data_IF_454316804653
#
_entry.id   IF_454316804653
#
_cell.length_a   1.000
_cell.length_b   1.000
_cell.length_c   1.000
_cell.angle_alpha   90.00
_cell.angle_beta   90.00
_cell.angle_gamma   90.00
#
_symmetry.space_group_name_H-M   'P 1'
#
loop_
_entity.id
_entity.type
_entity.pdbx_description
1 polymer ?
#
# COMPACT_ATOMS: atom_id res chain seq x y z
N UNK A 1 -10.47 -9.23 3.60
CA UNK A 1 -10.56 -7.82 4.74
C UNK A 1 -11.25 -6.05 4.59
N UNK A 2 -11.32 -5.53 5.07
CA UNK A 2 -12.69 -4.18 4.56
C UNK A 2 -11.28 -3.28 4.54
N UNK A 3 -10.98 -2.86 3.67
CA UNK A 3 -9.81 -1.79 3.58
C UNK A 3 -10.05 -0.73 3.86
N UNK A 4 -11.66 0.16 3.86
CA UNK A 4 -12.23 1.20 3.90
C UNK A 4 -12.04 1.81 5.86
N UNK A 5 -11.89 0.51 6.67
CA UNK A 5 -11.34 0.44 7.38
C UNK A 5 -10.12 1.24 8.19
N UNK A 6 -9.30 1.60 6.74
CA UNK A 6 -8.03 2.29 6.99
C UNK A 6 -6.91 1.00 8.09
N UNK A 7 -5.95 2.10 8.31
CA UNK A 7 -4.41 0.87 8.91
C UNK A 7 -5.06 -0.04 10.39
N UNK A 8 -6.07 0.71 10.90
CA UNK A 8 -6.94 0.40 12.07
C UNK A 8 -7.82 -1.35 12.21
N UNK A 9 -8.44 -1.02 11.08
CA UNK A 9 -9.00 -2.21 9.81
C UNK A 9 -8.29 -3.59 9.64
N UNK A 10 -7.00 -3.02 9.12
CA UNK A 10 -6.44 -4.16 8.21
C UNK A 10 -5.06 -4.63 9.06
N UNK A 11 -4.45 -3.98 9.94
CA UNK A 11 -3.25 -4.32 10.65
C UNK A 11 -3.17 -5.49 11.84
N UNK A 12 -2.22 -6.48 11.82
CA UNK A 12 -2.18 -7.32 12.36
C UNK A 12 -1.32 -7.44 14.16
N UNK A 13 -1.56 -7.40 14.55
CA UNK A 13 -0.98 -7.82 15.74
C UNK A 13 0.50 -9.03 15.35
N UNK A 14 1.64 -8.49 16.03
CA UNK A 14 2.77 -9.37 16.08
C UNK A 14 3.63 -9.14 17.39
N UNK A 15 4.66 -10.35 17.77
CA UNK A 15 5.34 -10.45 18.71
C UNK A 15 6.91 -10.46 18.52
N UNK A 16 8.03 -10.01 19.42
CA UNK A 16 9.41 -9.84 18.86
C UNK A 16 9.83 -11.16 18.84
N UNK A 17 9.07 -12.30 19.76
CA UNK A 17 9.06 -13.94 19.45
C UNK A 17 9.21 -14.35 18.63
N UNK A 18 8.01 -13.72 17.45
CA UNK A 18 7.91 -14.54 16.16
C UNK A 18 8.85 -13.56 15.16
N UNK A 19 9.70 -12.45 15.03
CA UNK A 19 10.59 -11.67 14.50
C UNK A 19 12.24 -12.06 14.36
N UNK A 20 12.52 -11.75 13.39
CA UNK A 20 14.05 -12.01 13.24
C UNK A 20 14.11 -10.81 12.16
N UNK A 21 15.20 -10.44 12.50
CA UNK A 21 15.42 -8.81 11.62
C UNK A 21 17.22 -9.32 12.05
N UNK A 22 17.90 -8.91 10.46
CA UNK A 22 19.25 -9.41 9.93
C UNK A 22 19.59 -8.33 8.96
N UNK A 23 20.83 -7.71 8.82
CA UNK A 23 21.16 -7.13 8.04
C UNK A 23 20.42 -7.11 6.55
N UNK A 24 19.38 -6.48 6.12
CA UNK A 24 19.22 -6.79 4.66
C UNK A 24 17.81 -8.29 4.42
N UNK A 25 17.62 -8.31 5.91
CA UNK A 25 16.00 -9.19 6.30
C UNK A 25 15.70 -9.26 6.94
N UNK A 26 14.32 -9.23 6.99
CA UNK A 26 13.48 -8.99 8.60
C UNK A 26 12.41 -10.25 8.01
N UNK A 27 11.59 -10.71 8.96
CA UNK A 27 10.82 -11.61 9.14
C UNK A 27 9.60 -11.70 10.18
N UNK A 28 8.58 -11.39 9.88
CA UNK A 28 7.43 -11.28 10.81
C UNK A 28 6.37 -12.03 10.75
N UNK A 29 5.67 -12.72 12.03
CA UNK A 29 4.69 -13.48 11.83
C UNK A 29 3.51 -12.35 12.25
N UNK A 30 2.41 -12.38 11.02
CA UNK A 30 0.95 -11.76 11.05
C UNK A 30 -0.16 -12.96 12.07
N UNK A 31 -0.03 -12.49 13.19
CA UNK A 31 -0.90 -13.29 14.29
C UNK A 31 -2.06 -13.03 13.52
N UNK A 32 -3.07 -11.93 13.31
CA UNK A 32 -4.30 -11.77 12.93
C UNK A 32 -4.61 -12.98 11.36
N UNK A 33 -3.69 -12.56 10.89
CA UNK A 33 -3.49 -12.99 9.17
C UNK A 33 -2.85 -15.22 9.17
N UNK A 34 -2.18 -15.48 10.65
CA UNK A 34 -1.80 -16.29 10.52
C UNK A 34 -0.95 -16.77 9.52
N UNK A 35 0.13 -15.92 8.68
CA UNK A 35 1.11 -15.57 7.95
C UNK A 35 2.09 -15.07 8.14
N UNK A 36 3.42 -15.73 7.74
CA UNK A 36 4.57 -15.51 7.42
C UNK A 36 5.03 -14.08 6.50
N UNK A 37 5.27 -13.26 6.65
CA UNK A 37 5.87 -12.27 5.54
C UNK A 37 7.46 -11.98 5.77
N UNK A 38 8.12 -12.49 5.10
CA UNK A 38 9.61 -12.17 4.54
C UNK A 38 9.49 -11.22 3.91
N UNK A 39 10.86 -10.15 4.22
CA UNK A 39 11.41 -9.28 3.42
C UNK A 39 12.74 -9.02 3.54
N UNK A 40 12.94 -8.50 2.02
CA UNK A 40 14.68 -8.07 1.63
C UNK A 40 14.70 -7.31 0.36
N UNK A 41 15.78 -6.67 0.48
CA UNK A 41 16.15 -5.43 -1.16
C UNK A 41 17.52 -5.67 -1.66
N UNK A 42 17.20 -5.39 -3.03
CA UNK A 42 18.25 -5.27 -3.52
C UNK A 42 18.19 -3.47 -3.52
N UNK A 43 19.36 -2.60 -4.84
CA UNK A 43 19.61 -1.48 -4.60
C UNK A 43 17.80 -0.73 -4.98
N UNK A 44 17.06 -1.35 -5.76
CA UNK A 44 16.37 -0.22 -6.41
C UNK A 44 14.40 -1.56 -5.78
N UNK A 45 14.62 -2.53 -5.40
CA UNK A 45 14.16 -3.48 -5.70
C UNK A 45 13.32 -3.88 -4.44
N UNK A 46 12.29 -3.86 -3.81
CA UNK A 46 11.99 -4.75 -2.30
C UNK A 46 11.51 -6.18 -2.57
N UNK A 47 11.75 -7.69 -2.24
CA UNK A 47 11.14 -8.60 -2.72
C UNK A 47 10.61 -9.01 -1.39
N UNK A 48 9.13 -9.48 -1.67
CA UNK A 48 8.21 -10.06 -0.38
C UNK A 48 8.11 -11.34 -0.59
N UNK A 49 8.39 -11.82 0.59
CA UNK A 49 7.74 -13.75 0.17
C UNK A 49 6.74 -13.58 1.62
N UNK A 50 5.72 -14.12 0.95
CA UNK A 50 4.28 -14.50 2.08
C UNK A 50 4.23 -16.24 1.92
N UNK A 51 4.34 -16.78 3.44
CA UNK A 51 4.08 -17.99 3.69
C UNK A 51 2.50 -18.18 4.72
N UNK A 52 1.49 -18.99 3.63
CA UNK A 52 -0.11 -19.19 4.73
C UNK A 52 0.45 -20.05 5.18
N UNK A 53 -0.37 -20.54 6.75
CA UNK A 53 -0.26 -21.45 7.16
C UNK A 53 -1.87 -22.14 6.55
N UNK A 54 -2.45 -21.72 6.25
CA UNK A 54 -3.69 -22.66 5.88
C UNK A 54 -3.89 -21.69 4.16
N UNK A 55 -4.99 -22.90 4.18
CA UNK A 55 -5.67 -22.36 2.33
C UNK A 55 -6.69 -21.30 3.22
N UNK A 56 -6.32 -20.27 2.11
CA UNK A 56 -7.45 -19.07 2.23
C UNK A 56 -7.64 -17.92 0.97
N UNK A 57 -8.18 -17.82 0.75
CA UNK A 57 -8.12 -16.45 -0.20
C UNK A 57 -7.42 -15.33 0.40
N UNK A 58 -6.44 -14.77 0.46
CA UNK A 58 -5.19 -13.78 0.48
C UNK A 58 -5.62 -12.51 -0.31
N UNK A 59 -5.23 -11.20 0.17
CA UNK A 59 -5.73 -9.73 -0.13
C UNK A 59 -3.87 -8.91 -0.20
N UNK A 60 -3.43 -8.58 -0.95
CA UNK A 60 -2.59 -7.81 -0.73
C UNK A 60 -2.87 -6.31 -0.66
N UNK A 61 -2.93 -5.74 0.01
CA UNK A 61 -3.49 -3.98 0.04
C UNK A 61 -2.32 -3.08 -0.15
N UNK A 62 -2.58 -2.52 -1.15
CA UNK A 62 -2.00 -1.27 -1.95
C UNK A 62 -2.42 0.06 -1.08
N UNK A 63 -1.77 0.65 -0.10
CA UNK A 63 -2.82 1.81 0.33
C UNK A 63 -1.60 2.82 -1.13
N UNK A 64 -2.38 3.78 -1.36
CA UNK A 64 -1.95 4.81 -2.41
C UNK A 64 -2.51 6.41 -1.89
N UNK A 65 -2.68 6.25 -0.83
CA UNK A 65 -3.58 7.77 -0.27
C UNK A 65 -3.52 7.38 1.34
N UNK A 66 -3.80 8.62 1.83
CA UNK A 66 -3.82 8.98 2.94
C UNK A 66 -2.16 9.95 3.75
N UNK A 67 -1.64 9.21 4.59
CA UNK A 67 -0.48 9.39 5.31
C UNK A 67 0.40 8.81 5.77
N UNK A 68 1.32 9.06 5.49
CA UNK A 68 2.80 7.95 5.76
C UNK A 68 3.92 9.26 6.14
N UNK A 69 4.10 8.57 7.17
CA UNK A 69 4.89 9.32 8.22
C UNK A 69 4.33 10.88 8.51
N UNK A 70 5.35 11.86 8.17
CA UNK A 70 5.12 13.06 8.14
C UNK A 70 4.80 13.74 6.31
N UNK A 71 4.30 12.63 5.61
CA UNK A 71 3.93 13.08 4.08
C UNK A 71 3.05 12.61 3.81
N UNK A 72 2.00 13.44 2.87
CA UNK A 72 0.41 13.36 2.76
C UNK A 72 0.70 12.67 0.94
N UNK A 73 -0.16 11.23 0.46
CA UNK A 73 -0.06 10.50 -0.66
C UNK A 73 -1.10 11.20 -1.45
N UNK A 74 -0.79 11.94 -2.41
CA UNK A 74 -1.44 12.34 -3.39
C UNK A 74 -1.57 12.15 -5.02
N UNK A 75 -2.91 11.92 -5.64
CA UNK A 75 -2.60 11.90 -7.10
C UNK A 75 -2.28 10.58 -7.86
N UNK A 76 -2.69 9.23 -6.55
CA UNK A 76 -2.71 7.67 -6.93
C UNK A 76 -3.08 7.41 -8.20
N UNK A 77 -2.66 7.30 -9.66
CA UNK A 77 -2.49 6.16 -10.51
C UNK A 77 -1.69 4.75 -10.43
N UNK A 78 -2.68 3.74 -10.61
CA UNK A 78 -2.83 2.46 -10.72
C UNK A 78 -3.46 1.44 -11.44
N UNK A 79 -2.76 0.71 -12.51
CA UNK A 79 -3.09 -0.13 -13.47
C UNK A 79 -3.06 -1.10 -13.08
N UNK A 80 -3.56 -2.49 -13.67
CA UNK A 80 -3.66 -3.96 -13.86
C UNK A 80 -2.98 -3.92 -15.06
N UNK A 81 -1.69 -4.66 -15.23
CA UNK A 81 -0.97 -4.29 -17.03
C UNK A 81 -1.50 -5.72 -17.09
N UNK A 82 -1.26 -6.94 -15.99
CA UNK A 82 -1.42 -8.69 -16.39
C UNK A 82 -1.99 -8.88 -15.04
N UNK A 83 -2.70 -10.47 -15.35
CA UNK A 83 -2.55 -11.09 -14.17
C UNK A 83 -1.45 -11.24 -12.97
N UNK A 84 -0.43 -11.04 -13.56
CA UNK A 84 0.56 -11.02 -12.47
C UNK A 84 1.62 -9.62 -12.18
N UNK A 85 0.89 -8.30 -12.83
CA UNK A 85 1.23 -7.49 -12.73
C UNK A 85 0.76 -5.93 -12.75
N UNK A 86 0.82 -5.19 -11.63
CA UNK A 86 0.36 -3.87 -11.09
C UNK A 86 1.00 -2.50 -11.71
N UNK A 87 0.89 -1.60 -12.13
CA UNK A 87 2.37 -0.53 -12.18
C UNK A 87 1.54 1.06 -11.74
N UNK A 88 1.84 1.65 -11.45
CA UNK A 88 1.22 3.05 -11.21
C UNK A 88 2.29 4.16 -10.85
N UNK A 89 1.48 4.88 -10.14
CA UNK A 89 2.36 6.15 -9.43
C UNK A 89 1.43 6.89 -8.22
N UNK A 90 2.05 7.19 -7.49
CA UNK A 90 1.46 8.23 -6.36
C UNK A 90 2.29 9.96 -6.29
N UNK A 91 1.75 10.67 -5.88
CA UNK A 91 2.41 12.12 -5.56
C UNK A 91 2.67 12.17 -3.87
N UNK A 92 3.90 12.67 -3.24
CA UNK A 92 3.93 12.63 -2.14
C UNK A 92 4.09 14.25 -1.81
N UNK A 93 3.28 15.15 -0.95
CA UNK A 93 3.66 16.04 -0.65
C UNK A 93 3.58 16.45 0.90
N UNK A 94 3.64 17.80 1.39
CA UNK A 94 3.76 17.93 2.76
C UNK A 94 5.08 17.93 3.75
N UNK A 95 6.11 17.57 3.21
CA UNK A 95 7.16 17.40 3.99
C UNK A 95 7.66 18.37 5.02
N UNK A 96 8.10 18.21 5.65
CA UNK A 96 8.24 19.19 7.04
C UNK A 96 9.75 19.57 6.54
N UNK A 97 10.58 18.69 6.66
CA UNK A 97 12.18 18.79 5.73
C UNK A 97 12.65 19.93 5.26
N UNK A 98 11.39 20.16 3.89
CA UNK A 98 11.64 20.77 2.80
C UNK A 98 11.74 20.18 1.32
N UNK A 99 11.78 20.65 0.53
CA UNK A 99 12.38 19.82 -0.69
C UNK A 99 10.71 20.04 -1.93
N UNK A 100 10.67 19.68 -2.69
CA UNK A 100 9.75 19.84 -4.00
C UNK A 100 8.49 19.69 -3.21
N UNK A 101 7.50 21.02 -3.98
CA UNK A 101 6.05 20.83 -3.41
C UNK A 101 5.27 19.09 -3.88
N UNK A 102 5.42 18.67 -4.71
CA UNK A 102 5.20 17.35 -5.45
C UNK A 102 5.63 16.45 -5.81
N UNK A 103 6.31 15.17 -5.34
CA UNK A 103 7.18 14.26 -5.90
C UNK A 103 6.65 13.21 -5.96
N UNK A 104 7.03 12.91 -7.78
CA UNK A 104 6.05 11.92 -8.13
C UNK A 104 6.93 10.82 -7.57
N UNK A 105 6.66 8.63 -7.00
CA UNK A 105 7.37 7.82 -7.48
C UNK A 105 6.40 7.05 -8.02
N UNK A 106 7.30 6.33 -8.49
CA UNK A 106 6.72 5.10 -9.90
C UNK A 106 6.96 3.85 -9.27
N UNK A 107 5.86 2.93 -9.29
CA UNK A 107 6.28 1.80 -9.19
C UNK A 107 5.75 0.83 -10.21
N UNK A 108 6.23 -0.66 -10.09
CA UNK A 108 5.95 -2.08 -10.87
C UNK A 108 5.51 -3.31 -9.47
N UNK A 109 4.92 -3.53 -9.22
CA UNK A 109 4.45 -4.79 -8.30
C UNK A 109 4.25 -6.19 -9.46
N UNK A 110 5.14 -7.09 -9.36
CA UNK A 110 5.35 -8.27 -9.78
C UNK A 110 4.71 -9.37 -8.68
N UNK A 111 3.56 -10.08 -8.89
CA UNK A 111 3.62 -11.80 -8.49
C UNK A 111 3.73 -12.81 -8.63
N UNK A 112 4.28 -13.38 -8.07
CA UNK A 112 4.78 -15.10 -8.38
C UNK A 112 3.09 -16.11 -8.64
N UNK A 113 2.23 -15.41 -8.30
CA UNK A 113 0.67 -16.21 -8.49
C UNK A 113 -0.07 -15.30 -9.58
N UNK A 114 -1.35 -15.68 -10.05
CA UNK A 114 -1.72 -14.90 -10.88
C UNK A 114 -3.42 -14.46 -9.88
N UNK A 115 -3.35 -12.97 -9.73
CA UNK A 115 -4.56 -12.52 -9.11
C UNK A 115 -5.66 -13.02 -9.86
N UNK A 116 -6.57 -13.73 -8.63
CA UNK A 116 -8.09 -14.39 -8.99
C UNK A 116 -8.93 -12.97 -9.04
N UNK A 117 -8.96 -11.68 -8.30
CA UNK A 117 -9.33 -10.41 -8.22
C UNK A 117 -8.51 -9.09 -8.23
N UNK A 118 -9.41 -8.41 -8.64
CA UNK A 118 -8.52 -6.79 -8.36
C UNK A 118 -9.82 -5.98 -7.95
N UNK A 119 -9.32 -5.15 -7.07
CA UNK A 119 -10.58 -4.09 -6.44
C UNK A 119 -9.82 -2.86 -6.29
N UNK A 120 -10.45 -1.63 -6.08
CA UNK A 120 -10.44 -0.44 -5.64
C UNK A 120 -11.13 -0.27 -4.54
N UNK A 121 -10.71 0.85 -3.91
CA UNK A 121 -11.59 2.00 -2.66
C UNK A 121 -10.89 3.28 -2.86
N UNK A 122 -12.01 4.16 -2.75
CA UNK A 122 -12.18 5.35 -2.67
C UNK A 122 -12.93 6.02 -1.34
N UNK A 123 -11.98 6.31 -0.34
CA UNK A 123 -12.61 6.67 0.94
C UNK A 123 -13.88 5.73 1.66
N UNK A 124 -14.84 5.88 1.60
CA UNK A 124 -15.94 4.68 1.86
C UNK A 124 -16.07 4.26 0.43
N UNK A 125 -16.09 4.27 -0.90
CA UNK A 125 -16.61 3.60 -1.92
C UNK A 125 -16.06 2.56 -2.08
N UNK A 126 -15.84 1.52 -2.79
CA UNK A 126 -15.77 0.43 -3.11
C UNK A 126 -16.32 0.19 -4.36
N UNK A 127 -14.79 -0.42 -4.87
CA UNK A 127 -14.84 -0.77 -6.79
C UNK A 127 -14.19 -1.74 -6.81
N UNK A 128 -15.35 -2.70 -7.07
CA UNK A 128 -14.99 -4.12 -7.47
C UNK A 128 -14.87 -4.03 -9.20
N UNK A 129 -14.43 -5.15 -9.17
CA UNK A 129 -13.48 -5.60 -10.31
C UNK A 129 -12.79 -4.48 -11.52
N UNK A 130 -12.07 -3.36 -11.20
CA UNK A 130 -11.03 -2.54 -11.60
C UNK A 130 -9.80 -3.01 -12.44
N UNK A 131 -9.70 -2.20 -13.54
CA UNK A 131 -8.63 -1.99 -14.24
C UNK A 131 -7.86 -1.43 -13.77
N UNK A 132 -8.12 -0.19 -13.53
CA UNK A 132 -7.23 0.95 -13.28
C UNK A 132 -8.33 1.78 -12.26
N UNK A 133 -7.34 2.63 -11.10
CA UNK A 133 -7.82 3.49 -10.11
C UNK A 133 -6.76 4.66 -10.32
N UNK A 134 -7.73 5.98 -10.50
CA UNK A 134 -6.89 7.38 -10.66
C UNK A 134 -7.75 8.01 -9.85
N UNK A 135 -7.04 8.39 -9.10
CA UNK A 135 -7.44 9.41 -8.00
C UNK A 135 -6.33 10.87 -8.10
N UNK A 136 -6.75 11.98 -8.65
CA UNK A 136 -6.44 12.98 -9.38
C UNK A 136 -6.45 13.93 -8.24
N UNK A 137 -4.96 14.72 -7.54
CA UNK A 137 -4.73 15.57 -7.18
C UNK A 137 -5.60 16.70 -7.25
N UNK A 138 -6.60 17.34 -6.40
CA UNK A 138 -7.80 18.60 -6.39
C UNK A 138 -6.99 19.30 -6.67
N UNK A 139 -7.82 20.15 -7.10
CA UNK A 139 -6.96 21.84 -7.66
C UNK A 139 -6.86 22.77 -6.07
N UNK A 140 -5.82 23.27 -6.32
CA UNK A 140 -5.86 23.66 -5.31
C UNK A 140 -4.78 23.15 -4.10
N UNK A 141 -4.94 22.17 -4.22
CA UNK A 141 -3.82 21.67 -2.95
C UNK A 141 -2.61 21.22 -2.50
N UNK A 142 -2.34 21.97 -3.69
CA UNK A 142 -0.70 22.13 -3.60
C UNK A 142 -0.55 23.73 -2.97
N UNK A 143 -0.95 24.34 -3.30
CA UNK A 143 -0.82 25.87 -3.03
C UNK A 143 -1.26 26.03 -1.14
N UNK A 144 -1.99 25.09 -0.30
CA UNK A 144 -2.49 25.01 0.79
C UNK A 144 -1.29 24.86 1.75
N UNK A 145 0.34 24.37 1.24
CA UNK A 145 1.48 24.33 1.86
C UNK A 145 1.65 26.07 2.41
N UNK A 146 1.39 26.65 3.23
CA UNK A 146 1.18 27.71 3.66
C UNK A 146 2.78 27.78 5.35
N UNK A 147 2.16 27.12 5.95
CA UNK A 147 2.65 27.26 7.15
C UNK A 147 3.50 25.22 7.65
N UNK A 148 4.47 25.70 8.03
CA UNK A 148 5.98 24.90 8.29
C UNK A 148 5.26 24.04 9.70
N UNK A 149 4.19 23.67 10.21
CA UNK A 149 3.21 23.27 11.25
C UNK A 149 2.98 21.65 10.77
N UNK A 150 2.97 20.82 11.28
CA UNK A 150 2.24 19.70 11.03
C UNK A 150 0.79 19.77 10.61
N UNK A 151 0.41 19.88 9.88
CA UNK A 151 -1.13 20.42 9.12
C UNK A 151 -1.72 18.93 8.75
N UNK A 152 -2.22 18.00 9.64
CA UNK A 152 -2.61 17.00 8.68
C UNK A 152 -3.80 16.98 7.89
N UNK A 153 -4.05 17.64 6.82
CA UNK A 153 -4.86 17.70 6.12
C UNK A 153 -5.91 16.44 5.82
N UNK A 154 -6.80 16.15 6.14
CA UNK A 154 -7.56 15.13 5.76
C UNK A 154 -7.44 14.89 4.23
N UNK A 155 -6.44 13.74 4.30
CA UNK A 155 -6.31 12.96 2.97
C UNK A 155 -7.13 11.67 2.89
N UNK A 156 -8.00 11.48 1.70
CA UNK A 156 -8.63 10.17 1.68
C UNK A 156 -8.30 8.92 0.91
N UNK A 157 -8.39 8.32 2.31
CA UNK A 157 -7.60 6.51 2.32
C UNK A 157 -8.04 5.98 0.49
N UNK A 158 -7.14 5.33 0.01
CA UNK A 158 -7.43 5.17 -1.05
C UNK A 158 -6.50 4.21 -1.85
N UNK A 159 -6.74 3.22 -3.02
CA UNK A 159 -5.83 2.29 -2.87
C UNK A 159 -6.63 0.89 -3.57
N UNK A 160 -5.61 0.05 -3.63
CA UNK A 160 -6.12 -1.59 -4.85
C UNK A 160 -5.91 -2.56 -4.08
N UNK A 161 -6.42 -3.72 -4.41
CA UNK A 161 -6.68 -5.01 -3.46
C UNK A 161 -6.43 -6.09 -4.38
N UNK A 162 -5.43 -6.55 -4.63
CA UNK A 162 -4.91 -7.66 -5.45
C UNK A 162 -5.38 -8.98 -4.45
N UNK A 163 -6.11 -10.00 -5.01
CA UNK A 163 -6.77 -10.95 -3.92
C UNK A 163 -6.29 -12.76 -4.99
N UNK A 164 -6.14 -13.63 -3.96
CA UNK A 164 -5.44 -14.79 -4.42
C UNK A 164 -5.88 -15.63 -3.71
N UNK A 165 -6.13 -17.02 -4.33
CA UNK A 165 -6.36 -18.22 -3.89
C UNK A 165 -5.12 -18.86 -3.34
N UNK A 166 -4.45 -19.58 -2.13
CA UNK A 166 -3.49 -20.02 -1.63
C UNK A 166 -3.68 -20.86 -0.58
N UNK A 167 -2.67 -21.89 -1.25
CA UNK A 167 -2.36 -23.16 -0.36
C UNK A 167 -1.36 -22.93 0.56
N UNK A 168 -1.57 -23.65 1.82
CA UNK A 168 -0.41 -23.79 2.72
C UNK A 168 0.58 -24.37 2.65
#
# INVERSE_FOLDING_TARGET
IDPRKGEQGWKSAFSHEGEVIQPGYQRVFLEDFDTWVEMTSTDRVALYRMTYTRPAEAEILLSLGGWLGSVSMVGADVRKVSDTKIEGSIGTTDRLWGGPQLTRIFFVVEFDKSMSRFSGWKGQERLEEVSELKVPIKEGRLDKMQNYLFQHFPEEQTGVAAGFDVEA
#
